data_IF_042869213199
#
_entry.id   IF_042869213199
#
_cell.length_a   1.000
_cell.length_b   1.000
_cell.length_c   1.000
_cell.angle_alpha   90.00
_cell.angle_beta   90.00
_cell.angle_gamma   90.00
#
_symmetry.space_group_name_H-M   'P 1'
#
loop_
_entity.id
_entity.type
_entity.pdbx_description
1 polymer ?
#
# COMPACT_ATOMS: atom_id res chain seq x y z
N UNK A 1 -8.09 -50.71 -6.08
CA UNK A 1 -8.58 -49.31 -5.74
C UNK A 1 -7.37 -48.43 -5.58
N UNK A 2 -7.93 -47.81 -6.73
CA UNK A 2 -7.40 -46.15 -6.78
C UNK A 2 -8.59 -45.52 -7.25
N UNK A 3 -8.80 -44.00 -7.17
CA UNK A 3 -9.14 -43.06 -7.59
C UNK A 3 -8.14 -41.81 -7.22
N UNK A 4 -7.62 -41.54 -8.41
CA UNK A 4 -8.26 -40.20 -9.30
C UNK A 4 -7.41 -39.07 -9.34
N UNK A 5 -6.03 -38.63 -9.76
CA UNK A 5 -5.96 -37.33 -10.11
C UNK A 5 -7.19 -36.76 -10.98
N UNK A 6 -7.98 -35.64 -9.95
CA UNK A 6 -8.76 -34.11 -10.35
C UNK A 6 -7.85 -33.31 -10.06
N UNK A 7 -7.26 -32.53 -10.79
CA UNK A 7 -6.90 -30.52 -10.27
C UNK A 7 -8.48 -30.59 -11.20
N UNK A 8 -9.53 -29.94 -10.33
CA UNK A 8 -10.42 -28.52 -10.37
C UNK A 8 -9.89 -27.84 -9.55
N UNK A 9 -10.47 -26.70 -9.42
CA UNK A 9 -10.30 -25.47 -9.30
C UNK A 9 -11.60 -24.68 -9.40
N UNK A 10 -11.39 -23.92 -7.86
CA UNK A 10 -12.77 -23.34 -6.82
C UNK A 10 -11.95 -21.86 -7.34
N UNK A 11 -12.24 -21.13 -8.14
CA UNK A 11 -12.20 -19.33 -8.32
C UNK A 11 -13.46 -19.44 -7.56
N UNK A 12 -13.25 -18.44 -6.19
CA UNK A 12 -13.57 -18.04 -5.77
C UNK A 12 -12.82 -16.38 -5.37
N UNK A 13 -13.57 -15.51 -6.44
CA UNK A 13 -13.62 -14.39 -6.83
C UNK A 13 -13.18 -13.16 -5.36
N UNK A 14 -12.29 -13.04 -5.52
CA UNK A 14 -11.85 -11.61 -4.62
C UNK A 14 -11.70 -10.02 -5.61
N UNK A 15 -12.31 -9.69 -6.63
CA UNK A 15 -12.09 -8.57 -7.20
C UNK A 15 -12.62 -7.64 -5.91
N UNK A 16 -13.77 -7.70 -5.54
CA UNK A 16 -14.55 -6.65 -4.69
C UNK A 16 -13.45 -6.07 -3.06
N UNK A 17 -12.31 -6.92 -2.63
CA UNK A 17 -11.32 -6.26 -2.20
C UNK A 17 -10.42 -5.32 -2.35
N UNK A 18 -9.75 -5.21 -3.78
CA UNK A 18 -8.88 -4.42 -4.12
C UNK A 18 -10.03 -2.96 -3.98
N UNK A 19 -11.18 -3.22 -4.58
CA UNK A 19 -11.97 -1.94 -5.15
C UNK A 19 -12.21 -1.07 -4.38
N UNK A 20 -13.13 -1.92 -2.89
CA UNK A 20 -12.78 -1.45 -1.61
C UNK A 20 -12.10 -0.89 -0.90
N UNK A 21 -10.82 -0.98 -1.19
CA UNK A 21 -10.02 -0.49 -0.10
C UNK A 21 -9.60 0.73 -1.36
N UNK A 22 -9.20 0.66 -2.28
CA UNK A 22 -9.40 2.06 -3.11
C UNK A 22 -10.31 2.91 -2.11
N UNK A 23 -11.76 2.40 -2.65
CA UNK A 23 -13.03 3.24 -2.35
C UNK A 23 -13.04 3.82 -0.94
N UNK A 24 -12.22 2.60 0.10
CA UNK A 24 -12.19 3.47 1.45
C UNK A 24 -11.23 4.50 1.59
N UNK A 25 -9.77 4.40 0.77
CA UNK A 25 -8.75 5.37 1.16
C UNK A 25 -8.65 6.55 0.21
N UNK A 26 -10.33 6.83 -0.76
CA UNK A 26 -10.58 7.68 -1.79
C UNK A 26 -11.73 7.92 -1.84
N UNK A 27 -13.24 7.36 -1.14
CA UNK A 27 -14.57 7.54 -1.10
C UNK A 27 -14.91 8.69 -0.17
N UNK A 28 -15.58 9.60 -0.39
CA UNK A 28 -16.50 10.53 0.33
C UNK A 28 -15.68 11.64 1.34
N UNK A 29 -16.01 12.87 0.68
CA UNK A 29 -15.81 13.99 2.06
C UNK A 29 -16.94 14.42 2.20
N UNK A 30 -17.70 14.67 3.45
CA UNK A 30 -19.04 15.76 3.24
C UNK A 30 -18.47 16.63 4.23
N UNK A 31 -18.17 17.60 3.96
CA UNK A 31 -17.61 18.95 4.92
C UNK A 31 -18.67 20.23 3.98
N UNK A 32 -19.76 20.55 4.73
CA UNK A 32 -20.59 21.95 5.38
C UNK A 32 -19.82 23.12 4.06
N UNK A 33 -20.66 23.56 3.50
CA UNK A 33 -19.58 24.81 2.60
C UNK A 33 -20.79 26.40 3.47
N UNK A 34 -19.80 26.90 4.30
CA UNK A 34 -20.18 28.33 3.92
C UNK A 34 -20.81 28.86 3.26
N UNK A 35 -21.53 30.12 3.37
CA UNK A 35 -22.10 30.85 1.89
C UNK A 35 -21.47 31.93 2.03
N UNK A 36 -20.65 31.85 0.96
CA UNK A 36 -20.13 33.24 0.63
C UNK A 36 -19.58 33.87 -0.88
N UNK A 37 -21.07 34.72 -1.29
CA UNK A 37 -21.32 34.24 -2.93
C UNK A 37 -20.25 35.54 -3.55
N UNK A 38 -20.03 34.44 -5.16
CA UNK A 38 -19.30 35.23 -5.93
C UNK A 38 -19.64 35.03 -7.21
N UNK A 39 -20.26 36.85 -7.86
CA UNK A 39 -21.27 36.83 -8.59
C UNK A 39 -20.97 36.62 -9.99
N UNK A 40 -19.27 36.29 -10.33
CA UNK A 40 -19.00 36.01 -11.90
C UNK A 40 -19.35 34.73 -12.20
N UNK A 41 -20.01 33.40 -11.45
CA UNK A 41 -20.32 32.28 -11.77
C UNK A 41 -18.88 31.37 -11.92
N UNK A 42 -17.81 32.24 -12.10
CA UNK A 42 -16.87 31.49 -11.96
C UNK A 42 -16.08 31.38 -10.05
N UNK A 43 -16.94 30.19 -9.67
CA UNK A 43 -17.37 29.65 -8.21
C UNK A 43 -15.71 28.63 -8.16
N UNK A 44 -14.28 29.10 -8.03
CA UNK A 44 -13.67 28.53 -7.09
C UNK A 44 -13.38 27.43 -7.87
N UNK A 45 -12.86 27.45 -9.09
CA UNK A 45 -12.72 26.57 -10.19
C UNK A 45 -10.57 26.34 -9.48
N UNK A 46 -10.49 25.85 -8.19
CA UNK A 46 -8.98 25.21 -7.51
C UNK A 46 -8.64 24.09 -7.91
N UNK A 47 -7.90 24.11 -9.34
CA UNK A 47 -7.86 22.93 -9.62
C UNK A 47 -7.44 22.10 -8.37
N UNK A 48 -8.14 21.28 -7.92
CA UNK A 48 -7.55 19.88 -6.84
C UNK A 48 -6.56 19.30 -7.62
N UNK A 49 -5.03 20.44 -7.23
CA UNK A 49 -3.55 19.83 -7.58
C UNK A 49 -3.81 18.91 -6.34
N UNK A 50 -4.31 17.41 -6.55
CA UNK A 50 -3.70 16.24 -5.83
C UNK A 50 -2.21 16.31 -5.61
N UNK A 51 -1.73 16.97 -4.42
CA UNK A 51 -0.19 17.20 -4.08
C UNK A 51 -0.25 15.90 -3.82
N UNK A 52 0.65 15.42 -4.11
CA UNK A 52 1.61 14.14 -3.29
C UNK A 52 1.91 13.92 -2.23
N UNK A 53 1.62 12.85 -1.12
CA UNK A 53 1.30 12.89 0.44
C UNK A 53 2.49 12.04 0.49
N UNK A 54 3.74 11.99 0.93
CA UNK A 54 4.39 10.98 1.51
C UNK A 54 4.24 10.11 2.80
N UNK A 55 3.41 10.41 3.85
CA UNK A 55 3.26 10.06 4.60
C UNK A 55 1.71 9.25 4.62
N UNK A 56 0.61 9.45 4.01
CA UNK A 56 -0.30 8.57 3.65
C UNK A 56 0.13 7.62 3.01
N UNK A 57 0.78 7.83 1.60
CA UNK A 57 1.74 6.66 0.97
C UNK A 57 2.35 5.70 1.90
N UNK A 58 3.15 6.07 2.75
CA UNK A 58 4.19 4.76 3.58
C UNK A 58 3.26 4.24 4.96
N UNK A 59 2.09 4.87 5.10
CA UNK A 59 0.95 4.25 5.48
C UNK A 59 -0.13 3.04 4.78
N UNK A 60 -0.45 3.30 3.40
CA UNK A 60 -1.12 2.57 2.39
C UNK A 60 -0.05 1.31 2.37
N UNK A 61 1.31 1.58 2.50
CA UNK A 61 1.85 0.34 2.20
C UNK A 61 2.10 -0.82 3.34
N UNK A 62 2.63 0.28 4.41
CA UNK A 62 2.41 -0.55 5.94
C UNK A 62 0.92 -1.63 5.78
N UNK A 63 0.01 -0.85 5.59
CA UNK A 63 -1.39 -1.58 5.61
C UNK A 63 -1.25 -2.71 4.51
N UNK A 64 -0.75 -2.68 3.14
CA UNK A 64 -1.02 -3.29 2.11
C UNK A 64 0.27 -4.20 2.96
N UNK A 65 0.69 -4.18 3.42
CA UNK A 65 2.13 -5.43 3.81
C UNK A 65 2.25 -5.95 5.02
N UNK A 66 1.71 -5.45 6.41
CA UNK A 66 0.91 -5.59 7.32
C UNK A 66 -0.26 -6.89 7.37
N UNK A 67 -1.08 -6.87 6.37
CA UNK A 67 -1.95 -7.75 6.13
C UNK A 67 -1.51 -9.40 5.62
N UNK A 68 -2.07 -10.61 6.05
CA UNK A 68 -1.81 -11.72 5.91
C UNK A 68 -2.14 -12.02 4.66
N UNK A 69 -1.35 -12.36 3.45
CA UNK A 69 -1.44 -13.30 2.68
C UNK A 69 -1.28 -11.67 1.54
N UNK A 70 -0.03 -11.08 1.55
CA UNK A 70 0.11 -10.04 0.95
C UNK A 70 -0.19 -9.97 -0.53
N UNK A 71 -0.94 -9.08 -1.45
CA UNK A 71 -0.96 -8.67 -2.49
C UNK A 71 0.10 -8.02 -3.22
N UNK A 72 0.86 -8.69 -3.54
CA UNK A 72 2.13 -7.62 -4.24
C UNK A 72 1.68 -6.27 -5.34
N UNK A 73 0.60 -6.51 -6.15
CA UNK A 73 0.15 -6.14 -6.82
C UNK A 73 -0.31 -4.73 -6.06
N UNK A 74 -0.96 -4.72 -5.12
CA UNK A 74 -1.11 -3.67 -4.32
C UNK A 74 -0.29 -3.22 -3.81
N UNK A 75 0.50 -3.61 -3.52
CA UNK A 75 2.46 -2.39 -3.24
C UNK A 75 2.81 -1.79 -4.76
N UNK A 76 2.61 -3.15 -5.58
CA UNK A 76 3.08 -2.06 -6.79
C UNK A 76 1.66 -1.00 -7.34
N UNK A 77 0.65 -1.37 -7.03
CA UNK A 77 -0.39 0.12 -7.25
C UNK A 77 -0.35 1.07 -7.02
N UNK A 78 0.10 0.91 -5.18
CA UNK A 78 0.24 1.90 -4.28
C UNK A 78 1.08 3.21 -4.94
N UNK A 79 2.50 2.10 -5.89
CA UNK A 79 3.76 3.10 -5.93
C UNK A 79 3.96 3.59 -7.47
N UNK A 80 2.71 3.05 -8.39
CA UNK A 80 2.26 2.95 -9.58
C UNK A 80 2.97 4.70 -10.33
N UNK A 81 2.38 5.65 -9.82
CA UNK A 81 2.64 7.01 -10.00
C UNK A 81 3.96 7.57 -9.26
N UNK A 82 4.01 6.84 -8.25
CA UNK A 82 5.29 7.45 -7.37
C UNK A 82 6.53 7.71 -8.37
N UNK A 83 7.04 8.74 -8.13
CA UNK A 83 8.47 9.25 -8.57
C UNK A 83 9.72 8.61 -7.54
N UNK A 84 10.92 8.14 -8.25
CA UNK A 84 12.59 8.41 -7.33
C UNK A 84 12.22 9.69 -6.37
N UNK A 85 12.21 10.52 -6.15
CA UNK A 85 12.10 11.90 -5.23
C UNK A 85 11.11 11.46 -4.25
N UNK A 86 9.63 11.13 -4.62
CA UNK A 86 8.65 11.58 -3.76
C UNK A 86 9.12 9.97 -2.88
N UNK A 87 9.62 8.73 -3.62
CA UNK A 87 9.68 7.22 -2.99
C UNK A 87 10.88 7.93 -1.96
N UNK A 88 11.91 8.58 -2.14
CA UNK A 88 12.51 8.93 -0.90
C UNK A 88 12.01 9.47 0.20
N UNK A 89 11.00 10.48 0.27
CA UNK A 89 10.47 10.69 0.99
C UNK A 89 9.53 9.57 1.75
N UNK A 90 8.97 8.57 0.82
CA UNK A 90 8.02 8.14 1.30
C UNK A 90 8.97 6.60 2.30
N UNK A 91 10.25 6.86 1.86
CA UNK A 91 11.16 5.52 2.77
C UNK A 91 11.45 6.29 3.88
N UNK A 92 12.03 7.65 4.10
CA UNK A 92 11.90 8.37 5.00
C UNK A 92 10.24 8.55 6.14
N UNK A 93 9.29 8.75 6.00
CA UNK A 93 8.10 8.75 6.40
C UNK A 93 7.42 7.02 7.05
N UNK A 94 8.00 5.85 6.15
CA UNK A 94 7.99 4.83 6.46
C UNK A 94 8.71 4.47 7.64
N UNK A 95 9.98 4.76 7.67
CA UNK A 95 11.03 4.48 8.93
C UNK A 95 11.24 3.16 8.87
N UNK A 96 11.39 2.57 10.33
CA UNK A 96 11.64 1.09 10.77
C UNK A 96 10.43 0.63 11.47
N UNK A 97 9.96 -0.11 11.40
CA UNK A 97 8.51 -0.69 11.63
C UNK A 97 8.72 -2.36 12.19
N UNK A 98 8.18 -2.86 13.16
CA UNK A 98 8.43 -4.22 13.92
C UNK A 98 7.66 -4.78 12.62
N UNK A 99 8.11 -5.74 12.40
CA UNK A 99 8.18 -7.26 11.33
C UNK A 99 8.56 -8.60 12.01
N UNK A 100 7.27 -9.09 11.79
CA UNK A 100 7.25 -10.93 11.93
C UNK A 100 7.57 -11.52 10.44
N UNK A 101 8.60 -11.80 10.02
CA UNK A 101 8.67 -12.83 9.33
C UNK A 101 8.25 -14.02 8.93
N UNK A 102 7.82 -14.51 9.71
CA UNK A 102 6.93 -15.81 9.94
C UNK A 102 5.28 -15.82 9.55
N UNK A 103 4.88 -14.59 9.76
CA UNK A 103 3.56 -14.51 9.22
C UNK A 103 3.09 -13.38 8.36
N UNK A 104 4.09 -12.33 7.98
CA UNK A 104 4.30 -11.74 7.09
C UNK A 104 3.61 -9.98 7.46
N UNK A 105 4.03 -9.84 8.86
CA UNK A 105 3.01 -8.95 9.68
C UNK A 105 3.54 -8.65 10.82
N UNK A 106 2.67 -7.12 11.65
CA UNK A 106 3.35 -6.97 13.26
C UNK A 106 2.47 -7.99 14.35
N UNK A 107 2.02 -8.79 14.08
CA UNK A 107 1.70 -9.43 15.17
C UNK A 107 2.82 -9.97 15.91
N UNK A 108 2.86 -10.20 17.51
CA UNK A 108 3.37 -10.40 18.53
C UNK A 108 2.99 -11.68 18.97
N UNK A 109 3.22 -12.58 18.55
CA UNK A 109 3.09 -14.21 19.13
C UNK A 109 3.53 -14.33 20.21
N UNK A 110 4.34 -13.80 20.97
CA UNK A 110 4.77 -13.71 22.19
C UNK A 110 4.92 -12.18 22.49
N UNK A 111 4.40 -12.04 23.78
CA UNK A 111 4.50 -10.45 24.62
C UNK A 111 5.68 -10.14 24.76
N UNK A 112 6.43 -11.15 25.61
CA UNK A 112 7.80 -10.42 25.88
C UNK A 112 8.40 -10.86 24.87
N UNK A 113 8.24 -11.02 23.66
CA UNK A 113 9.66 -11.08 22.41
C UNK A 113 9.11 -9.74 21.60
N UNK A 114 10.20 -9.20 21.61
CA UNK A 114 10.52 -7.84 20.64
C UNK A 114 10.75 -7.99 19.10
N UNK A 115 9.53 -7.76 18.57
CA UNK A 115 10.00 -7.76 16.91
C UNK A 115 11.12 -7.30 16.19
N UNK A 116 11.90 -7.19 15.25
CA UNK A 116 12.59 -6.69 14.60
C UNK A 116 12.21 -5.85 13.71
N UNK A 117 13.02 -4.38 13.88
CA UNK A 117 12.68 -3.10 13.96
C UNK A 117 13.27 -3.19 12.23
N UNK A 118 12.79 -3.36 11.11
CA UNK A 118 13.07 -3.07 9.52
C UNK A 118 12.59 -1.99 8.99
N UNK A 119 13.19 -1.99 7.96
CA UNK A 119 13.08 -0.59 7.12
C UNK A 119 11.92 -1.03 5.81
N UNK A 120 11.72 -0.07 4.94
CA UNK A 120 10.83 -0.45 3.91
C UNK A 120 11.96 -1.38 2.71
N UNK A 121 12.83 -1.46 2.56
CA UNK A 121 13.37 -2.29 1.48
C UNK A 121 13.40 -3.69 2.50
N UNK A 122 13.47 -3.89 3.69
CA UNK A 122 13.29 -5.19 4.18
C UNK A 122 12.12 -5.55 4.14
N UNK A 123 11.26 -4.71 4.49
CA UNK A 123 9.50 -5.02 4.62
C UNK A 123 9.25 -5.90 2.70
N UNK A 124 9.64 -4.60 1.64
CA UNK A 124 9.76 -5.05 0.55
C UNK A 124 10.37 -6.81 -0.19
N UNK A 125 11.51 -6.96 0.35
CA UNK A 125 12.05 -8.24 0.43
C UNK A 125 11.51 -9.52 1.17
N UNK A 126 10.74 -9.39 1.95
CA UNK A 126 9.81 -10.07 2.58
C UNK A 126 9.03 -10.47 2.06
N UNK A 127 7.71 -9.34 1.41
CA UNK A 127 6.78 -9.52 1.08
C UNK A 127 7.13 -9.11 -0.41
N UNK A 128 7.58 -9.14 -1.41
CA UNK A 128 7.44 -9.44 -2.83
C UNK A 128 8.23 -10.33 -3.00
N UNK A 129 7.67 -11.52 -4.09
CA UNK A 129 9.16 -12.04 -4.95
C UNK A 129 9.54 -11.26 -5.62
N UNK A 130 10.75 -12.13 -5.92
CA UNK A 130 12.21 -11.53 -6.52
C UNK A 130 11.81 -10.62 -7.56
N UNK A 131 10.73 -10.96 -8.57
CA UNK A 131 10.69 -10.19 -10.02
C UNK A 131 9.85 -8.67 -9.57
N UNK A 132 9.55 -8.89 -8.55
CA UNK A 132 8.11 -7.46 -8.42
C UNK A 132 9.05 -6.89 -7.42
N UNK A 133 10.00 -7.23 -6.51
CA UNK A 133 11.13 -6.69 -5.69
C UNK A 133 12.35 -5.96 -6.98
N UNK A 134 12.85 -6.69 -8.04
CA UNK A 134 13.22 -6.17 -8.90
C UNK A 134 13.08 -5.02 -9.77
N UNK A 135 11.55 -5.02 -10.08
CA UNK A 135 10.93 -3.92 -10.70
C UNK A 135 11.03 -2.73 -9.92
N UNK A 136 10.74 -2.88 -8.90
CA UNK A 136 10.74 -1.65 -8.36
C UNK A 136 12.04 -1.12 -7.93
N UNK A 137 13.30 -2.33 -7.66
CA UNK A 137 14.93 -1.75 -7.88
C UNK A 137 15.08 -1.29 -8.64
N UNK A 138 14.41 -1.24 -9.53
CA UNK A 138 15.30 -0.52 -11.25
C UNK A 138 14.22 0.45 -11.18
N UNK A 139 13.14 1.08 -10.58
CA UNK A 139 12.32 2.07 -10.58
C UNK A 139 13.13 2.83 -9.73
N UNK A 140 13.40 2.40 -8.52
CA UNK A 140 13.69 3.58 -7.33
C UNK A 140 15.48 3.12 -6.66
N UNK A 141 16.56 3.05 -7.94
CA UNK A 141 18.11 2.56 -7.25
C UNK A 141 18.42 3.36 -6.15
N UNK A 142 18.09 4.46 -5.95
CA UNK A 142 18.82 5.55 -4.96
C UNK A 142 18.22 4.90 -3.46
N UNK A 143 17.24 4.22 -3.41
CA UNK A 143 16.73 4.18 -2.16
C UNK A 143 16.28 2.23 -2.08
N UNK A 144 16.62 1.13 -2.86
CA UNK A 144 15.93 0.08 -2.64
C UNK A 144 17.74 -1.06 -3.09
#
# INVERSE_FOLDING_TARGET
MTPQDTKTAKTVGYVAGGILLAYLLFGKKTESGNAGGDPTGNGNYTPETTTFNATKTALALYDAMSEMGTKDKAILEILKYVSQSQFAQVVKYFGKRAYNDTYGNNIRFFPWVALPLIDLKGWFKSELDEQDYEILRKKYPNNL
#
